data_IF_341931364781
#
_entry.id   IF_341931364781
#
_cell.length_a   1.000
_cell.length_b   1.000
_cell.length_c   1.000
_cell.angle_alpha   90.00
_cell.angle_beta   90.00
_cell.angle_gamma   90.00
#
_symmetry.space_group_name_H-M   'P 1'
#
loop_
_entity.id
_entity.type
_entity.pdbx_description
1 polymer ?
#
# COMPACT_ATOMS: atom_id res chain seq x y z
N UNK A 1 12.72 -3.14 1.80
CA UNK A 1 14.20 -3.71 1.52
C UNK A 1 14.95 -3.25 1.10
N UNK A 2 16.46 -2.62 1.90
CA UNK A 2 17.44 -1.55 1.79
C UNK A 2 17.04 -0.29 0.87
N UNK A 3 16.17 0.24 1.54
CA UNK A 3 15.66 1.79 0.86
C UNK A 3 14.84 1.51 0.02
N UNK A 4 14.30 0.17 -0.45
CA UNK A 4 13.18 0.08 -1.65
C UNK A 4 11.79 -0.17 -1.22
N UNK A 5 10.92 0.12 -1.75
CA UNK A 5 9.34 -0.17 -1.51
C UNK A 5 8.76 -1.10 -2.63
N UNK A 6 8.35 -1.90 -1.78
CA UNK A 6 7.88 -3.15 -2.83
C UNK A 6 6.56 -2.66 -3.37
N UNK A 7 6.10 -2.99 -4.79
CA UNK A 7 4.99 -2.22 -5.42
C UNK A 7 4.32 -3.30 -6.36
N UNK A 8 2.61 -3.17 -6.47
CA UNK A 8 2.21 -4.62 -7.09
C UNK A 8 1.29 -3.74 -8.35
N UNK A 9 1.69 -4.65 -9.60
CA UNK A 9 0.66 -3.61 -10.96
C UNK A 9 -0.34 -4.45 -10.68
N UNK A 10 -1.67 -4.09 -11.29
CA UNK A 10 -3.04 -4.60 -10.93
C UNK A 10 -3.33 -5.15 -11.89
N UNK A 11 -3.80 -6.44 -11.93
CA UNK A 11 -4.24 -7.31 -13.04
C UNK A 11 -5.56 -7.13 -13.31
N UNK A 12 -6.43 -6.59 -12.02
CA UNK A 12 -8.05 -6.58 -12.17
C UNK A 12 -8.24 -5.26 -12.31
N UNK A 13 -9.64 -5.00 -12.56
CA UNK A 13 -10.12 -3.78 -12.03
C UNK A 13 -10.55 -3.26 -11.02
N UNK A 14 -10.89 -2.09 -10.26
CA UNK A 14 -10.65 -0.82 -11.38
C UNK A 14 -9.18 -0.90 -11.29
N UNK A 15 -8.44 0.19 -12.35
CA UNK A 15 -6.83 0.24 -12.04
C UNK A 15 -5.98 -0.36 -12.37
N UNK A 16 -6.82 -1.49 -13.41
CA UNK A 16 -5.51 -2.24 -14.34
C UNK A 16 -4.30 -1.68 -14.69
N UNK A 17 -3.49 -2.74 -14.38
CA UNK A 17 -1.96 -1.73 -15.26
C UNK A 17 -1.44 -0.75 -14.22
N UNK A 18 -2.13 -0.26 -13.44
CA UNK A 18 -1.52 0.53 -11.86
C UNK A 18 -0.75 -0.16 -11.21
N UNK A 19 0.14 0.51 -10.30
CA UNK A 19 0.23 0.14 -9.38
C UNK A 19 0.07 0.64 -8.13
N UNK A 20 0.43 -0.50 -7.14
CA UNK A 20 -0.04 -0.24 -6.05
C UNK A 20 0.78 -0.34 -5.08
N UNK A 21 0.45 -0.49 -3.69
CA UNK A 21 0.83 -1.70 -2.05
C UNK A 21 -0.39 -2.32 -2.18
N UNK A 22 0.15 -3.94 -1.60
CA UNK A 22 -0.61 -5.20 -1.69
C UNK A 22 -1.73 -4.27 -0.19
N UNK A 23 -3.14 -4.73 -0.54
CA UNK A 23 -4.33 -4.44 0.00
C UNK A 23 -5.49 -5.33 -0.49
N UNK A 24 -6.33 -5.37 0.50
CA UNK A 24 -7.30 -6.07 0.33
C UNK A 24 -8.31 -6.49 1.77
N UNK A 25 -9.29 -6.56 1.79
CA UNK A 25 -10.04 -6.51 3.11
C UNK A 25 -10.08 -7.79 3.70
N UNK A 26 -10.23 -6.99 5.44
CA UNK A 26 -9.79 -8.36 6.42
C UNK A 26 -11.40 -9.15 6.04
N UNK A 27 -10.44 -10.59 6.48
CA UNK A 27 -11.08 -12.04 6.74
C UNK A 27 -11.57 -12.27 8.21
N UNK A 28 -12.50 -12.67 8.02
CA UNK A 28 -12.98 -13.39 9.45
C UNK A 28 -11.73 -13.65 10.59
N UNK A 29 -12.48 -13.29 12.01
CA UNK A 29 -11.31 -13.82 13.13
C UNK A 29 -9.77 -13.13 12.73
N UNK A 30 -9.66 -12.20 11.91
CA UNK A 30 -7.58 -11.92 11.17
C UNK A 30 -8.06 -10.46 12.31
N UNK A 31 -6.95 -10.40 12.70
CA UNK A 31 -6.66 -8.66 13.01
C UNK A 31 -6.19 -7.91 11.66
N UNK A 32 -6.14 -6.70 11.83
CA UNK A 32 -5.51 -5.64 10.60
C UNK A 32 -3.97 -5.98 10.12
N UNK A 33 -3.62 -6.43 10.97
CA UNK A 33 -1.60 -6.19 10.83
C UNK A 33 -1.36 -8.30 10.20
N UNK A 34 -2.42 -8.91 10.82
CA UNK A 34 -2.66 -9.96 9.96
C UNK A 34 -3.19 -10.41 8.26
N UNK A 35 -4.33 -9.32 8.16
CA UNK A 35 -4.91 -9.23 7.46
C UNK A 35 -3.75 -8.31 5.68
N UNK A 36 -2.93 -7.64 6.32
CA UNK A 36 -1.79 -7.21 5.59
C UNK A 36 -0.52 -7.45 5.43
N UNK A 37 -0.25 -8.62 6.19
CA UNK A 37 0.62 -9.71 5.93
C UNK A 37 0.43 -10.46 5.10
N UNK A 38 -0.85 -11.23 5.14
CA UNK A 38 -1.53 -12.50 4.35
C UNK A 38 -2.11 -11.56 3.05
N UNK A 39 -2.42 -10.46 2.75
CA UNK A 39 -2.43 -9.84 1.99
C UNK A 39 -0.98 -9.43 1.04
N UNK A 40 0.07 -9.47 1.73
CA UNK A 40 1.24 -9.42 0.67
C UNK A 40 1.79 -10.51 0.03
N UNK A 41 1.56 -11.34 1.20
CA UNK A 41 1.79 -12.71 0.73
C UNK A 41 1.26 -13.03 -0.79
N UNK A 42 -0.19 -13.03 -0.39
CA UNK A 42 -0.99 -13.30 -1.72
C UNK A 42 -0.79 -12.30 -3.03
N UNK A 43 -0.71 -11.07 -2.86
CA UNK A 43 -0.29 -10.32 -3.78
C UNK A 43 1.32 -10.16 -4.40
N UNK A 44 1.93 -10.80 -3.52
CA UNK A 44 3.54 -10.78 -4.11
C UNK A 44 4.21 -11.60 -3.90
N UNK A 45 3.48 -12.73 -2.94
CA UNK A 45 4.78 -14.04 -2.54
C UNK A 45 5.83 -13.35 -1.85
N UNK A 46 5.50 -12.52 -0.79
CA UNK A 46 6.53 -12.01 0.05
C UNK A 46 5.96 -11.42 1.37
N UNK A 47 7.32 -11.93 1.81
CA UNK A 47 6.55 -12.38 3.97
C UNK A 47 7.40 -10.92 4.43
N UNK A 48 6.71 -10.16 5.49
CA UNK A 48 6.72 -9.48 6.28
C UNK A 48 6.83 -9.44 7.64
N UNK A 49 7.61 -8.88 8.17
CA UNK A 49 7.73 -8.76 9.21
C UNK A 49 7.90 -7.37 10.30
N UNK A 50 7.58 -7.50 11.72
CA UNK A 50 7.55 -5.66 12.36
C UNK A 50 6.12 -4.77 11.67
N UNK A 51 4.76 -5.55 11.48
CA UNK A 51 4.33 -4.52 11.16
C UNK A 51 3.68 -3.63 12.14
N UNK A 52 4.05 -2.05 11.58
CA UNK A 52 3.51 -1.10 12.41
C UNK A 52 2.48 -0.27 12.02
N UNK A 53 1.30 0.13 12.23
CA UNK A 53 0.53 1.21 11.72
C UNK A 53 0.87 2.42 11.04
N UNK A 54 0.65 2.99 10.04
CA UNK A 54 1.17 3.99 9.71
C UNK A 54 0.28 4.60 8.92
N UNK A 55 -0.26 4.50 8.18
CA UNK A 55 -1.43 5.38 7.59
C UNK A 55 -2.63 4.82 7.64
N UNK A 56 -3.72 6.05 8.20
CA UNK A 56 -5.21 5.37 8.15
C UNK A 56 -5.94 6.76 7.40
N UNK A 57 -6.73 6.06 7.12
CA UNK A 57 -7.21 7.08 5.41
C UNK A 57 -9.19 7.09 5.64
N UNK A 58 -9.61 7.41 5.92
CA UNK A 58 -11.10 7.75 6.05
C UNK A 58 -11.70 8.09 4.74
N UNK A 59 -12.28 7.15 3.68
CA UNK A 59 -13.27 7.42 2.74
C UNK A 59 -14.65 7.69 2.48
N UNK A 60 -15.36 8.66 3.49
CA UNK A 60 -16.43 8.75 3.39
C UNK A 60 -17.67 8.36 2.28
N UNK A 61 -17.27 8.88 1.27
CA UNK A 61 -17.96 8.42 -0.19
C UNK A 61 -18.30 7.19 -0.40
N UNK A 62 -17.34 6.45 0.22
CA UNK A 62 -17.26 5.20 -0.22
C UNK A 62 -17.56 3.82 1.22
N UNK A 63 -17.66 4.81 2.24
CA UNK A 63 -17.98 4.21 3.40
C UNK A 63 -16.64 3.08 3.69
N UNK A 64 -15.57 3.71 3.51
CA UNK A 64 -14.26 2.66 3.68
C UNK A 64 -13.39 3.38 4.79
N UNK A 65 -12.04 2.31 5.45
CA UNK A 65 -10.87 2.97 5.99
C UNK A 65 -9.97 2.16 5.54
N UNK A 66 -9.23 3.01 5.42
CA UNK A 66 -8.06 2.24 4.39
C UNK A 66 -6.99 2.49 5.67
N UNK A 67 -6.13 1.55 6.26
CA UNK A 67 -4.76 1.56 7.03
C UNK A 67 -3.76 0.81 6.18
N UNK A 68 -2.65 1.37 6.51
CA UNK A 68 -1.58 1.24 6.01
C UNK A 68 -0.61 0.67 7.24
N UNK A 69 0.35 -0.54 6.76
CA UNK A 69 1.27 -1.30 8.07
C UNK A 69 2.43 -0.65 6.92
N UNK A 70 3.67 -0.08 7.76
CA UNK A 70 5.00 -0.18 7.38
C UNK A 70 5.44 -1.20 7.80
N UNK A 71 6.33 -1.92 7.67
CA UNK A 71 7.27 -3.16 7.46
C UNK A 71 8.18 -3.71 6.99
N UNK A 72 9.38 -4.80 7.52
CA UNK A 72 10.46 -5.10 6.54
C UNK A 72 10.19 -6.56 5.89
N UNK A 73 10.30 -6.67 4.76
CA UNK A 73 10.51 -7.71 4.16
C UNK A 73 11.34 -8.39 4.28
N UNK A 74 11.25 -9.44 4.66
CA UNK A 74 12.30 -11.00 5.44
C UNK A 74 13.00 -11.12 4.12
N UNK A 75 13.25 -10.88 3.23
CA UNK A 75 14.29 -10.98 2.17
C UNK A 75 13.65 -10.82 0.99
N UNK A 76 14.98 -10.35 -0.67
CA UNK A 76 14.66 -9.95 -1.32
C UNK A 76 13.46 -11.15 -2.52
N UNK A 77 12.67 -11.81 -1.72
CA UNK A 77 11.89 -13.26 -2.49
C UNK A 77 10.51 -12.06 -3.12
N UNK A 78 10.22 -12.09 -3.96
CA UNK A 78 8.73 -11.71 -4.49
C UNK A 78 8.52 -12.38 -5.68
N UNK A 79 7.04 -12.19 -5.72
CA UNK A 79 6.96 -12.69 -7.46
C UNK A 79 5.32 -12.39 -7.69
N UNK A 80 4.49 -12.16 -8.70
CA UNK A 80 3.60 -12.13 -8.92
C UNK A 80 2.63 -13.04 -7.88
N UNK A 81 1.59 -12.63 -7.32
CA UNK A 81 0.31 -13.62 -7.22
C UNK A 81 -0.62 -13.65 -8.38
N UNK A 82 -2.00 -14.28 -8.54
CA UNK A 82 -2.90 -14.00 -9.33
C UNK A 82 -3.41 -12.75 -9.78
N UNK A 83 -3.74 -12.38 -8.62
CA UNK A 83 -3.96 -10.47 -8.95
C UNK A 83 -3.09 -9.48 -9.31
N UNK A 84 -1.59 -9.97 -9.50
CA UNK A 84 -0.76 -9.33 -10.20
C UNK A 84 -0.08 -9.67 -11.22
N UNK A 85 0.17 -8.38 -11.97
CA UNK A 85 1.03 -8.38 -13.36
C UNK A 85 2.29 -8.63 -13.20
N UNK A 86 2.86 -7.90 -12.39
CA UNK A 86 3.85 -7.66 -11.91
C UNK A 86 3.98 -7.31 -10.24
N UNK A 87 5.40 -7.53 -10.07
CA UNK A 87 5.84 -7.17 -8.52
C UNK A 87 7.19 -6.92 -8.62
N UNK A 88 7.83 -5.37 -8.15
CA UNK A 88 9.07 -4.96 -7.93
C UNK A 88 9.11 -4.38 -6.69
N UNK A 89 10.43 -3.93 -6.59
CA UNK A 89 11.31 -3.17 -5.34
C UNK A 89 11.40 -1.90 -6.49
N UNK A 90 11.01 -0.87 -5.64
CA UNK A 90 11.48 0.70 -6.26
C UNK A 90 11.99 1.45 -5.24
N UNK A 91 12.93 1.89 -5.80
CA UNK A 91 13.99 3.38 -4.93
C UNK A 91 12.99 4.17 -5.28
N UNK A 92 13.44 5.43 -4.48
CA UNK A 92 12.49 6.68 -4.17
C UNK A 92 12.57 7.42 -5.68
N UNK A 93 13.28 7.16 -6.40
CA UNK A 93 13.43 8.19 -8.04
C UNK A 93 13.32 7.10 -8.58
N UNK A 94 12.51 5.84 -8.56
CA UNK A 94 12.24 5.17 -9.75
C UNK A 94 10.52 4.73 -9.46
N UNK A 95 9.85 5.72 -8.54
CA UNK A 95 8.41 4.93 -8.08
C UNK A 95 7.67 5.98 -9.40
N UNK A 96 6.73 5.12 -9.96
CA UNK A 96 5.96 5.52 -11.18
C UNK A 96 4.84 6.34 -10.54
N UNK A 97 4.79 7.57 -10.66
CA UNK A 97 3.97 8.69 -9.63
C UNK A 97 2.97 8.84 -10.40
N UNK A 98 2.77 8.82 -12.04
CA UNK A 98 1.74 8.80 -12.55
C UNK A 98 1.12 7.68 -12.76
N UNK A 99 1.56 6.26 -12.55
CA UNK A 99 0.85 5.52 -12.40
C UNK A 99 0.76 4.43 -11.33
N UNK A 100 0.50 4.92 -10.46
CA UNK A 100 -0.11 4.59 -8.84
C UNK A 100 -1.99 4.91 -9.05
N UNK A 101 -2.28 3.88 -8.59
CA UNK A 101 -3.78 2.79 -8.65
C UNK A 101 -4.67 4.22 -8.13
N UNK A 102 -4.34 4.76 -6.64
CA UNK A 102 -4.82 5.39 -5.66
C UNK A 102 -4.95 6.55 -4.89
N UNK A 103 -4.94 7.47 -5.17
CA UNK A 103 -4.06 8.75 -4.20
C UNK A 103 -4.38 8.32 -2.58
N UNK A 104 -4.59 7.16 -2.20
CA UNK A 104 -4.11 6.52 -0.72
C UNK A 104 -3.03 6.13 -0.75
N UNK A 105 -2.55 5.52 -1.92
CA UNK A 105 -1.22 5.27 -2.41
C UNK A 105 -0.21 6.40 -2.29
N UNK A 106 -0.48 7.09 -3.58
CA UNK A 106 0.38 8.24 -3.39
C UNK A 106 0.71 8.84 -2.29
N UNK A 107 -0.18 8.94 -1.40
CA UNK A 107 -0.23 9.68 -0.10
C UNK A 107 0.87 9.03 0.98
N UNK A 108 0.28 7.45 0.72
CA UNK A 108 1.27 6.98 1.94
C UNK A 108 2.76 6.90 1.40
N UNK A 109 2.65 6.93 0.02
CA UNK A 109 4.46 6.85 -0.09
C UNK A 109 5.06 8.22 -0.23
N UNK A 110 4.34 9.63 -0.02
CA UNK A 110 4.98 11.00 0.06
C UNK A 110 5.49 11.12 1.51
N UNK A 111 4.33 10.31 2.81
CA UNK A 111 4.31 10.65 3.91
C UNK A 111 5.58 9.55 4.65
N UNK A 112 6.35 8.80 3.91
CA UNK A 112 6.98 7.49 3.92
C UNK A 112 8.30 8.27 3.42
N UNK A 113 8.69 8.89 2.55
CA UNK A 113 10.01 9.25 1.91
C UNK A 113 10.34 10.66 2.41
N UNK A 114 8.90 10.78 2.73
CA UNK A 114 9.70 12.25 3.70
C UNK A 114 9.64 11.55 5.07
N UNK A 115 9.63 10.86 5.43
CA UNK A 115 9.50 10.54 6.96
C UNK A 115 10.59 9.62 7.43
N UNK A 116 10.88 9.39 6.19
CA UNK A 116 12.28 8.32 5.77
C UNK A 116 13.68 9.41 6.20
N UNK A 117 13.64 10.25 5.74
CA UNK A 117 14.63 11.96 5.88
C UNK A 117 15.08 11.89 7.16
N UNK A 118 14.23 11.36 7.97
CA UNK A 118 14.19 11.64 9.75
C UNK A 118 14.33 10.87 10.21
N UNK A 119 14.26 9.44 9.81
CA UNK A 119 14.02 8.15 10.90
C UNK A 119 12.78 8.38 11.64
N UNK A 120 11.83 9.27 11.63
CA UNK A 120 10.87 9.42 12.35
C UNK A 120 9.57 9.23 11.15
N UNK A 121 8.65 8.25 11.89
CA UNK A 121 7.61 7.61 11.25
C UNK A 121 6.33 8.09 12.34
N UNK A 122 5.54 9.06 12.94
CA UNK A 122 4.28 8.88 12.98
C UNK A 122 2.87 8.55 12.24
N UNK A 123 2.17 7.74 12.93
CA UNK A 123 1.09 7.41 12.44
C UNK A 123 0.75 8.85 11.63
N UNK A 124 -0.38 8.61 10.55
CA UNK A 124 -0.32 9.96 9.63
C UNK A 124 -2.26 9.42 9.45
N UNK A 125 -3.00 10.26 9.68
CA UNK A 125 -4.60 10.01 9.57
C UNK A 125 -4.83 11.61 8.96
N UNK A 126 -6.06 10.97 7.89
CA UNK A 126 -6.14 12.00 6.44
C UNK A 126 -7.77 11.24 6.57
N UNK A 127 -8.80 12.71 6.00
CA UNK A 127 -10.11 12.42 5.61
C UNK A 127 -9.81 12.71 3.87
N UNK A 128 -10.03 11.70 3.32
CA UNK A 128 -10.39 12.12 1.86
C UNK A 128 -11.76 12.79 1.52
N UNK A 129 -12.01 13.67 1.21
CA UNK A 129 -13.15 14.42 0.60
C UNK A 129 -13.29 14.53 -0.56
N UNK A 130 -13.81 13.89 -1.54
CA UNK A 130 -14.11 13.95 -2.92
C UNK A 130 -15.51 15.11 -2.72
N UNK A 131 -14.95 16.38 -3.33
CA UNK A 131 -16.43 16.90 -3.71
C UNK A 131 -17.12 16.53 -5.19
N UNK A 132 -18.42 16.65 -5.25
CA UNK A 132 -19.10 15.91 -6.20
C UNK A 132 -19.56 17.14 -6.79
N UNK A 133 -19.10 17.16 -8.45
CA UNK A 133 -19.61 18.49 -9.35
C UNK A 133 -20.61 18.64 -9.46
N UNK A 134 -21.32 19.98 -9.34
CA UNK A 134 -22.21 20.86 -8.58
C UNK A 134 -22.94 20.32 -10.28
N UNK A 135 -24.27 19.78 -10.13
CA UNK A 135 -24.56 19.30 -11.56
C UNK A 135 -25.44 21.05 -11.85
#
# INVERSE_FOLDING_TARGET
WQNQVLLCKRAIAPREGYWTLPAGFLENSETVAEGAARETQEEANAQVSDLQLYTVFSLPHISQVYMFFRADLEGPKYSSGPESLEVELFSEQDIPWDELAFPVITSTLQHYFADRKTQVYPTHYEDLLFKRPRS
#
